data_IF_719590091866
#
_entry.id   IF_719590091866
#
_cell.length_a   1.000
_cell.length_b   1.000
_cell.length_c   1.000
_cell.angle_alpha   90.00
_cell.angle_beta   90.00
_cell.angle_gamma   90.00
#
_symmetry.space_group_name_H-M   'P 1'
#
loop_
_entity.id
_entity.type
_entity.pdbx_description
1 polymer ?
#
# COMPACT_ATOMS: atom_id res chain seq x y z
N UNK A 1 20.99 18.92 -21.94
CA UNK A 1 19.75 18.69 -20.74
C UNK A 1 19.35 17.23 -20.40
N UNK A 2 19.67 17.28 -18.76
CA UNK A 2 19.38 16.24 -18.51
C UNK A 2 19.44 16.08 -16.58
N UNK A 3 19.75 14.72 -16.42
CA UNK A 3 19.88 14.97 -14.67
C UNK A 3 21.12 15.54 -14.24
N UNK A 4 21.80 16.07 -14.96
CA UNK A 4 23.23 16.44 -14.42
C UNK A 4 22.77 17.93 -14.97
N UNK A 5 21.60 18.79 -15.23
CA UNK A 5 21.18 20.10 -15.62
C UNK A 5 20.64 20.62 -13.88
N UNK A 6 19.97 19.51 -13.79
CA UNK A 6 18.74 19.47 -12.62
C UNK A 6 19.67 19.52 -11.19
N UNK A 7 20.30 18.50 -11.09
CA UNK A 7 21.65 18.09 -9.63
C UNK A 7 22.40 18.95 -9.50
N UNK A 8 23.23 19.36 -10.66
CA UNK A 8 24.48 19.88 -10.52
C UNK A 8 24.53 21.35 -10.80
N UNK A 9 23.61 21.59 -11.77
CA UNK A 9 23.27 22.97 -13.00
C UNK A 9 22.30 24.51 -11.97
N UNK A 10 21.60 25.13 -12.85
CA UNK A 10 21.05 26.25 -12.27
C UNK A 10 19.76 25.87 -11.37
N UNK A 11 19.32 24.88 -11.56
CA UNK A 11 17.76 24.26 -10.79
C UNK A 11 18.89 23.86 -9.27
N UNK A 12 19.36 23.21 -9.23
CA UNK A 12 20.00 23.37 -8.06
C UNK A 12 20.72 24.01 -7.22
N UNK A 13 21.66 25.09 -7.43
CA UNK A 13 21.72 26.32 -7.30
C UNK A 13 20.59 26.94 -6.68
N UNK A 14 18.89 27.36 -7.53
CA UNK A 14 17.43 27.50 -7.52
C UNK A 14 17.39 26.93 -5.84
N UNK A 15 16.97 26.02 -5.95
CA UNK A 15 16.46 24.83 -4.85
C UNK A 15 17.46 24.62 -3.42
N UNK A 16 18.66 25.09 -3.72
CA UNK A 16 19.51 25.45 -1.99
C UNK A 16 19.19 26.49 -2.04
N UNK A 17 19.15 27.43 -3.13
CA UNK A 17 19.00 29.30 -2.33
C UNK A 17 18.01 29.50 -1.45
N UNK A 18 16.64 28.65 -2.23
CA UNK A 18 15.37 28.99 -1.65
C UNK A 18 15.20 28.17 -0.24
N UNK A 19 15.69 27.12 -0.46
CA UNK A 19 15.58 26.45 0.67
C UNK A 19 16.27 26.93 1.75
N UNK A 20 17.77 27.26 1.55
CA UNK A 20 18.90 28.09 3.07
C UNK A 20 18.25 29.40 3.36
N UNK A 21 17.54 30.17 2.19
CA UNK A 21 16.68 31.45 2.28
C UNK A 21 15.40 31.00 3.78
N UNK A 22 14.62 30.25 3.42
CA UNK A 22 14.21 29.78 4.58
C UNK A 22 13.93 28.98 5.85
N UNK A 23 15.72 28.91 5.88
CA UNK A 23 15.71 28.36 7.31
C UNK A 23 16.78 27.06 7.02
N UNK A 24 16.47 26.59 5.69
CA UNK A 24 17.16 24.57 5.80
C UNK A 24 18.23 24.74 5.56
N UNK A 25 18.61 23.30 5.47
CA UNK A 25 19.93 22.94 5.82
C UNK A 25 20.97 21.82 4.71
N UNK A 26 19.97 22.10 3.34
CA UNK A 26 20.54 21.75 2.16
C UNK A 26 21.12 22.02 1.31
N UNK A 27 22.21 21.60 0.81
CA UNK A 27 23.32 22.37 0.03
C UNK A 27 23.49 21.41 -0.92
N UNK A 28 24.48 22.53 -1.87
CA UNK A 28 24.87 21.69 -3.86
C UNK A 28 25.17 20.05 -3.25
N UNK A 29 26.09 19.76 -2.51
CA UNK A 29 26.48 18.81 -2.03
C UNK A 29 25.56 17.44 -2.25
N UNK A 30 24.49 17.72 -1.83
CA UNK A 30 23.73 16.85 -1.28
C UNK A 30 22.60 16.26 -2.39
N UNK A 31 22.76 17.50 -3.38
CA UNK A 31 22.02 16.63 -4.69
C UNK A 31 23.14 16.40 -5.61
N UNK A 32 24.03 16.71 -5.54
CA UNK A 32 25.33 16.18 -6.07
C UNK A 32 25.84 14.65 -5.44
N UNK A 33 25.82 14.29 -4.38
CA UNK A 33 25.57 12.97 -3.86
C UNK A 33 24.48 11.92 -4.04
N UNK A 34 23.82 12.72 -4.16
CA UNK A 34 22.06 11.72 -4.78
C UNK A 34 22.19 11.48 -6.06
N UNK A 35 23.04 12.32 -6.84
CA UNK A 35 23.27 11.68 -8.42
C UNK A 35 24.27 10.79 -8.88
N UNK A 36 24.89 10.81 -7.71
CA UNK A 36 26.20 10.08 -8.04
C UNK A 36 26.04 8.29 -7.02
N UNK A 37 24.91 9.03 -6.18
CA UNK A 37 24.67 7.42 -5.92
C UNK A 37 23.58 6.95 -6.72
N UNK A 38 23.07 6.98 -7.59
CA UNK A 38 21.94 6.74 -8.79
C UNK A 38 21.10 6.10 -8.28
N UNK A 39 20.73 5.00 -9.39
CA UNK A 39 19.25 4.15 -8.86
C UNK A 39 20.12 3.22 -7.64
N UNK A 40 18.89 3.16 -6.67
CA UNK A 40 19.35 2.27 -6.24
C UNK A 40 18.28 0.53 -6.19
N UNK A 41 19.07 -0.21 -7.23
CA UNK A 41 18.45 -1.54 -7.16
C UNK A 41 18.39 -2.37 -6.13
N UNK A 42 17.35 -2.15 -5.66
CA UNK A 42 16.85 -3.56 -4.81
C UNK A 42 16.19 -4.54 -5.06
N UNK A 43 15.98 -5.48 -3.96
CA UNK A 43 15.42 -7.24 -4.01
C UNK A 43 13.84 -6.74 -3.57
N UNK A 44 12.84 -6.57 -4.15
CA UNK A 44 11.80 -6.49 -3.94
C UNK A 44 11.48 -7.75 -2.12
N UNK A 45 10.61 -7.10 -1.67
CA UNK A 45 10.21 -8.05 -0.27
C UNK A 45 8.96 -8.64 -0.57
N UNK A 46 8.61 -9.36 0.05
CA UNK A 46 7.48 -10.38 -0.89
C UNK A 46 6.68 -11.24 0.60
N UNK A 47 5.14 -11.63 0.01
CA UNK A 47 4.46 -12.67 0.94
C UNK A 47 3.79 -13.44 -0.23
N UNK A 48 3.50 -15.03 -0.36
CA UNK A 48 2.80 -15.82 -0.59
C UNK A 48 1.28 -15.96 0.15
N UNK A 49 0.37 -15.36 -0.35
CA UNK A 49 -0.68 -15.39 0.06
C UNK A 49 -1.36 -16.73 -0.16
N UNK A 50 -1.80 -17.51 0.38
CA UNK A 50 -2.33 -19.14 0.38
C UNK A 50 -3.49 -19.31 0.05
N UNK A 51 -4.55 -18.48 0.50
CA UNK A 51 -5.95 -18.18 0.69
C UNK A 51 -6.64 -18.18 0.07
N UNK A 52 -6.29 -18.11 -1.38
CA UNK A 52 -6.71 -17.40 -2.52
C UNK A 52 -7.68 -18.25 -3.21
N UNK A 53 -8.15 -19.20 -2.83
CA UNK A 53 -8.93 -20.48 -3.50
C UNK A 53 -8.51 -21.33 -4.79
N UNK A 54 -7.01 -21.01 -4.79
CA UNK A 54 -6.68 -22.07 -5.77
C UNK A 54 -5.49 -23.39 -4.58
N UNK A 55 -5.58 -24.67 -5.41
CA UNK A 55 -5.11 -25.71 -4.36
C UNK A 55 -3.37 -25.76 -4.89
N UNK A 56 -2.73 -25.13 -5.41
CA UNK A 56 -1.48 -25.63 -5.74
C UNK A 56 -0.41 -24.47 -5.19
N UNK A 57 -0.67 -22.66 -5.93
CA UNK A 57 0.23 -21.96 -5.66
C UNK A 57 0.01 -20.54 -5.27
N UNK A 58 -0.49 -20.29 -4.84
CA UNK A 58 -1.05 -19.26 -4.27
C UNK A 58 -1.05 -17.78 -5.11
N UNK A 59 -0.95 -16.42 -4.33
CA UNK A 59 -0.56 -15.41 -4.81
C UNK A 59 0.89 -15.11 -4.16
N UNK A 60 1.56 -14.65 -4.95
CA UNK A 60 2.58 -13.91 -4.17
C UNK A 60 2.85 -12.37 -4.72
N UNK A 61 2.51 -11.25 -3.48
CA UNK A 61 2.44 -10.15 -3.71
C UNK A 61 4.09 -9.63 -3.19
N UNK A 62 4.29 -8.51 -3.96
CA UNK A 62 5.71 -8.01 -4.29
C UNK A 62 5.85 -6.47 -3.52
N UNK A 63 6.08 -5.98 -2.88
CA UNK A 63 6.54 -4.57 -2.47
C UNK A 63 8.18 -3.97 -2.03
N UNK A 64 8.23 -2.92 -2.35
CA UNK A 64 9.37 -2.23 -2.38
C UNK A 64 9.97 -2.51 -0.89
N UNK A 65 11.52 -2.81 -0.38
CA UNK A 65 12.01 -3.06 1.03
C UNK A 65 11.49 -1.59 1.56
N UNK A 66 12.22 -1.88 2.98
CA UNK A 66 12.15 -0.66 3.83
C UNK A 66 13.39 0.34 3.00
N UNK A 67 13.17 1.65 3.22
CA UNK A 67 12.23 2.24 4.31
C UNK A 67 10.71 2.35 3.66
N UNK A 68 10.12 1.74 2.31
CA UNK A 68 9.13 1.74 2.10
C UNK A 68 8.27 0.76 3.06
N UNK A 69 6.62 1.22 3.14
CA UNK A 69 6.27 1.13 4.14
C UNK A 69 5.04 -0.39 2.93
N UNK A 70 5.61 -0.66 2.57
CA UNK A 70 4.75 -2.21 1.96
C UNK A 70 5.17 -3.29 2.86
N UNK A 71 5.98 -3.45 3.84
CA UNK A 71 5.51 -4.45 4.59
C UNK A 71 4.68 -4.39 5.80
N UNK A 72 3.86 -3.62 5.78
CA UNK A 72 2.12 -3.09 6.27
C UNK A 72 1.90 -4.63 5.44
N UNK A 73 1.35 -4.39 3.97
CA UNK A 73 0.58 -4.79 3.56
C UNK A 73 0.65 -7.06 3.49
N UNK A 74 2.15 -6.97 3.28
CA UNK A 74 3.22 -8.04 3.56
C UNK A 74 2.81 -8.39 4.62
N UNK A 75 2.46 -7.73 5.63
CA UNK A 75 2.36 -8.91 6.81
C UNK A 75 0.97 -8.58 7.38
N UNK A 76 0.12 -7.75 6.57
CA UNK A 76 -1.37 -8.10 7.04
C UNK A 76 -2.05 -9.36 6.48
N UNK A 77 -1.25 -9.56 5.22
CA UNK A 77 -1.97 -10.70 4.01
C UNK A 77 -1.36 -11.89 4.96
N UNK A 78 0.03 -11.97 5.86
CA UNK A 78 0.42 -12.68 6.50
C UNK A 78 -0.32 -13.23 7.94
N UNK A 79 -0.61 -12.56 8.74
CA UNK A 79 -1.46 -12.38 9.79
C UNK A 79 -2.71 -12.75 9.44
N UNK A 80 -3.86 -12.30 8.31
CA UNK A 80 -5.00 -13.00 7.83
C UNK A 80 -5.00 -14.20 7.34
N UNK A 81 -3.52 -15.03 6.64
CA UNK A 81 -3.62 -15.99 6.62
C UNK A 81 -3.20 -17.17 7.86
N UNK A 82 -2.33 -16.33 8.59
CA UNK A 82 -2.26 -17.26 9.89
C UNK A 82 -3.56 -17.49 10.86
N UNK A 83 -4.31 -15.96 10.92
CA UNK A 83 -5.55 -16.07 11.90
C UNK A 83 -6.45 -17.07 10.84
N UNK A 84 -6.67 -17.36 9.59
CA UNK A 84 -7.56 -18.43 9.14
C UNK A 84 -7.27 -19.74 9.61
N UNK A 85 -5.95 -19.93 9.28
CA UNK A 85 -5.39 -21.59 9.55
C UNK A 85 -5.63 -21.70 11.13
N UNK A 86 -5.51 -20.78 11.99
CA UNK A 86 -5.25 -20.61 13.29
C UNK A 86 -7.09 -20.99 14.04
N UNK A 87 -7.86 -21.05 12.75
CA UNK A 87 -9.29 -20.95 13.31
C UNK A 87 -9.55 -19.34 14.31
N UNK A 88 -8.98 -18.94 13.92
CA UNK A 88 -9.45 -17.17 14.86
C UNK A 88 -10.23 -16.40 14.30
N UNK A 89 -9.91 -16.18 12.69
CA UNK A 89 -11.27 -15.72 12.26
C UNK A 89 -11.72 -16.84 11.07
N UNK A 90 -13.26 -16.59 10.27
CA UNK A 90 -13.84 -17.64 9.78
C UNK A 90 -12.97 -17.65 8.36
N UNK A 91 -12.80 -18.31 7.27
CA UNK A 91 -12.55 -18.48 6.10
C UNK A 91 -13.20 -17.38 5.13
N UNK A 92 -12.42 -15.84 5.08
CA UNK A 92 -12.58 -14.92 4.60
C UNK A 92 -13.37 -15.17 3.15
N UNK A 93 -13.16 -16.32 2.72
CA UNK A 93 -13.76 -16.30 1.07
C UNK A 93 -15.42 -16.74 1.38
N UNK A 94 -16.32 -17.31 2.49
CA UNK A 94 -17.21 -17.62 3.10
C UNK A 94 -17.69 -16.54 3.61
N UNK A 95 -17.48 -15.50 4.03
CA UNK A 95 -18.19 -14.36 4.99
C UNK A 95 -18.53 -13.37 3.11
N UNK A 96 -19.38 -12.71 3.67
CA UNK A 96 -20.39 -11.66 2.84
C UNK A 96 -18.84 -10.57 2.42
N UNK A 97 -18.78 -10.09 1.48
CA UNK A 97 -17.76 -8.85 0.94
C UNK A 97 -18.55 -7.33 1.71
N UNK A 98 -18.20 -7.05 3.02
CA UNK A 98 -17.88 -5.95 3.69
C UNK A 98 -18.77 -6.30 4.83
N UNK A 99 -19.09 -7.77 4.98
CA UNK A 99 -19.55 -8.06 6.62
C UNK A 99 -18.59 -7.33 7.64
N UNK A 100 -19.52 -7.21 8.86
CA UNK A 100 -19.09 -6.76 9.51
C UNK A 100 -17.89 -7.74 10.18
N UNK A 101 -17.72 -9.03 10.28
CA UNK A 101 -16.39 -10.13 10.58
C UNK A 101 -15.73 -10.17 9.70
N UNK A 102 -15.92 -9.79 8.25
CA UNK A 102 -14.80 -9.57 7.12
C UNK A 102 -14.13 -8.52 7.62
N UNK A 103 -15.10 -7.30 7.73
CA UNK A 103 -14.18 -6.20 7.90
C UNK A 103 -13.29 -5.71 9.15
N UNK A 104 -14.00 -6.36 10.44
CA UNK A 104 -13.53 -6.52 11.77
C UNK A 104 -11.46 -7.25 11.14
N UNK A 105 -11.91 -8.97 10.85
CA UNK A 105 -10.82 -9.21 10.61
C UNK A 105 -9.72 -8.43 9.88
N UNK A 106 -10.11 -8.17 8.23
CA UNK A 106 -9.02 -6.69 8.10
C UNK A 106 -8.48 -5.78 8.62
N UNK A 107 -9.15 -5.29 9.42
CA UNK A 107 -9.00 -3.87 10.35
C UNK A 107 -8.06 -4.08 11.46
N UNK A 108 -8.02 -5.55 12.14
CA UNK A 108 -7.20 -6.17 12.96
C UNK A 108 -6.11 -6.38 12.82
N UNK A 109 -5.83 -6.97 11.39
CA UNK A 109 -4.59 -7.51 10.65
C UNK A 109 -3.77 -6.07 10.15
N UNK A 110 -4.46 -5.33 9.70
CA UNK A 110 -4.04 -3.76 9.47
C UNK A 110 -3.06 -2.93 10.30
N UNK A 111 -4.06 -3.32 11.64
CA UNK A 111 -3.92 -2.44 13.20
C UNK A 111 -2.22 -3.19 13.43
N UNK A 112 -2.84 -4.16 13.47
CA UNK A 112 -1.23 -5.20 13.85
C UNK A 112 0.12 -4.75 12.61
N UNK A 113 -0.50 -4.60 11.63
CA UNK A 113 0.84 -4.63 10.61
C UNK A 113 1.18 -3.55 10.45
N UNK A 114 0.63 -2.38 10.69
CA UNK A 114 0.88 -0.97 10.97
C UNK A 114 1.97 -0.40 12.29
N UNK A 115 1.62 -1.36 13.39
CA UNK A 115 2.36 -0.85 14.51
C UNK A 115 3.66 -1.32 14.41
N UNK A 116 4.06 -2.44 13.37
CA UNK A 116 5.05 -3.54 13.15
C UNK A 116 5.80 -2.31 12.60
N UNK A 117 5.35 -1.69 11.04
CA UNK A 117 5.98 -0.98 10.44
C UNK A 117 6.15 0.25 10.59
N UNK A 118 5.49 0.99 11.45
CA UNK A 118 5.91 2.58 12.68
C UNK A 118 6.86 2.02 13.21
N UNK A 119 7.08 1.34 13.86
CA UNK A 119 8.48 0.94 15.07
C UNK A 119 9.46 0.72 14.30
N UNK A 120 9.43 -0.52 12.99
CA UNK A 120 10.71 -0.87 12.80
C UNK A 120 11.22 -0.38 11.17
N UNK A 121 10.09 -0.08 10.47
CA UNK A 121 10.43 0.34 9.06
C UNK A 121 11.51 1.77 8.93
N UNK A 122 12.47 1.78 8.48
CA UNK A 122 13.90 2.80 8.51
C UNK A 122 14.33 2.46 7.10
N UNK A 123 15.71 3.44 7.08
CA UNK A 123 16.33 3.68 6.46
C UNK A 123 17.38 2.17 5.98
N UNK A 124 17.24 1.28 5.31
CA UNK A 124 18.21 0.00 5.61
C UNK A 124 19.62 0.10 5.47
N UNK A 125 19.81 1.52 4.71
CA UNK A 125 21.32 1.72 4.74
C UNK A 125 21.85 2.62 6.18
N UNK A 126 20.89 2.43 6.73
CA UNK A 126 21.25 3.70 8.38
C UNK A 126 20.90 1.98 9.56
N UNK A 127 22.31 2.06 9.67
CA UNK A 127 22.64 0.35 10.52
C UNK A 127 22.37 0.68 12.16
N UNK A 128 21.51 -0.11 12.72
CA UNK A 128 21.35 0.29 14.96
C UNK A 128 22.41 -1.03 15.08
N UNK A 129 23.76 -0.44 15.76
CA UNK A 129 24.65 -1.40 16.11
C UNK A 129 25.06 -2.65 15.28
N UNK A 130 24.93 -1.82 13.89
CA UNK A 130 25.73 -2.92 13.01
C UNK A 130 24.66 -3.72 11.87
N UNK A 131 23.08 -3.35 12.24
CA UNK A 131 22.58 -4.08 11.47
C UNK A 131 21.44 -3.77 10.76
N UNK A 132 20.96 -4.09 10.44
CA UNK A 132 19.32 -3.26 10.13
C UNK A 132 18.57 -3.11 11.19
N UNK A 133 17.62 -2.34 11.32
CA UNK A 133 16.55 -2.13 12.32
C UNK A 133 15.44 -3.09 12.69
N UNK A 134 14.92 -3.75 11.09
CA UNK A 134 14.52 -5.27 10.78
C UNK A 134 15.01 -6.21 10.97
N UNK A 135 14.44 -7.53 11.19
CA UNK A 135 14.58 -8.54 10.42
C UNK A 135 13.84 -8.92 9.45
N UNK A 136 13.57 -8.71 8.08
CA UNK A 136 12.69 -9.06 7.06
C UNK A 136 12.03 -10.49 7.23
N UNK A 137 13.10 -11.39 7.22
CA UNK A 137 12.52 -12.83 7.17
C UNK A 137 12.17 -13.28 8.04
N UNK A 138 12.38 -12.71 9.75
CA UNK A 138 12.01 -12.83 10.91
C UNK A 138 10.30 -12.33 11.19
N UNK A 139 9.77 -10.76 11.08
CA UNK A 139 8.77 -10.72 10.68
C UNK A 139 7.92 -11.33 9.40
N UNK A 140 8.03 -11.62 8.69
CA UNK A 140 7.78 -12.13 7.44
C UNK A 140 7.15 -14.01 7.82
N UNK A 141 8.13 -14.53 9.00
CA UNK A 141 8.21 -15.94 9.23
C UNK A 141 6.68 -16.26 9.45
N UNK A 142 6.60 -17.46 9.33
CA UNK A 142 5.50 -18.47 10.01
C UNK A 142 5.04 -18.04 11.40
N UNK A 143 5.82 -18.24 12.10
CA UNK A 143 6.18 -18.31 13.98
C UNK A 143 5.31 -16.79 14.29
N UNK A 144 5.90 -15.49 13.35
CA UNK A 144 6.15 -14.04 13.91
C UNK A 144 4.56 -13.49 13.74
N UNK A 145 3.88 -14.31 12.32
CA UNK A 145 2.41 -13.91 11.24
C UNK A 145 2.06 -14.63 12.67
N UNK A 146 1.67 -15.98 12.89
CA UNK A 146 0.86 -16.53 13.85
C UNK A 146 1.16 -15.96 15.18
N UNK A 147 2.00 -15.39 15.33
CA UNK A 147 1.94 -14.63 17.37
C UNK A 147 0.93 -13.42 16.91
N UNK A 148 1.43 -12.61 16.07
CA UNK A 148 0.42 -11.83 15.25
C UNK A 148 -0.89 -11.95 15.69
N UNK A 149 -1.63 -12.81 14.65
CA UNK A 149 -2.83 -13.31 14.49
C UNK A 149 -3.47 -13.61 15.87
N UNK A 150 -2.78 -14.43 17.14
CA UNK A 150 -3.35 -14.56 18.48
C UNK A 150 -3.70 -13.54 19.15
N UNK A 151 -3.53 -12.06 18.37
CA UNK A 151 -4.20 -10.72 19.60
C UNK A 151 -5.18 -10.07 18.62
N UNK A 152 -6.06 -10.86 17.65
CA UNK A 152 -6.66 -10.35 17.21
C UNK A 152 -8.14 -11.47 18.13
N UNK A 153 -8.98 -10.80 18.67
CA UNK A 153 -10.62 -11.25 19.22
C UNK A 153 -11.65 -10.74 18.20
N UNK A 154 -12.06 -12.15 17.80
CA UNK A 154 -13.15 -11.67 16.45
C UNK A 154 -14.08 -11.09 17.35
N UNK A 155 -14.47 -11.24 18.31
CA UNK A 155 -15.69 -10.47 18.86
C UNK A 155 -15.03 -8.58 19.39
N UNK A 156 -14.34 -8.29 19.09
CA UNK A 156 -13.83 -7.46 19.91
C UNK A 156 -12.30 -6.60 19.74
N UNK A 157 -12.44 -5.22 19.08
CA UNK A 157 -11.88 -4.33 18.37
C UNK A 157 -10.65 -4.62 19.21
N UNK A 158 -9.02 -4.78 19.04
CA UNK A 158 -7.80 -4.12 20.04
C UNK A 158 -7.91 -2.81 20.37
N UNK A 159 -7.39 -2.65 21.27
CA UNK A 159 -6.59 -1.14 21.97
C UNK A 159 -5.59 -1.04 20.79
N UNK A 160 -5.61 0.58 19.96
CA UNK A 160 -4.56 0.89 18.95
C UNK A 160 -3.52 1.15 19.57
N UNK A 161 -2.13 -0.18 18.99
CA UNK A 161 -0.64 -0.10 19.38
C UNK A 161 -0.27 1.63 18.76
N UNK A 162 0.19 1.79 20.04
CA UNK A 162 0.89 3.58 20.11
C UNK A 162 0.73 4.14 18.67
N UNK A 163 0.34 5.69 19.02
CA UNK A 163 -0.36 7.05 18.07
C UNK A 163 1.08 6.88 16.90
N UNK A 164 -0.22 7.05 15.45
CA UNK A 164 0.67 7.25 14.24
C UNK A 164 0.46 9.03 13.78
N UNK A 165 0.69 8.77 12.46
CA UNK A 165 1.26 10.32 12.01
C UNK A 165 0.03 10.93 11.77
N UNK A 166 -0.27 12.52 11.99
CA UNK A 166 -1.87 12.51 11.76
C UNK A 166 -2.22 13.29 10.42
N UNK A 167 -1.08 12.58 9.45
CA UNK A 167 -1.29 13.19 8.04
C UNK A 167 -2.02 12.21 7.11
N UNK A 168 -3.41 12.29 6.90
CA UNK A 168 -4.37 10.90 6.11
C UNK A 168 -4.16 11.88 4.77
N UNK A 169 -3.55 12.65 4.11
CA UNK A 169 -3.88 12.89 2.92
C UNK A 169 -2.31 13.28 2.09
N UNK A 170 -2.56 12.52 0.74
CA UNK A 170 -0.95 12.70 0.46
C UNK A 170 -1.53 12.98 -1.52
N UNK A 171 -0.78 13.90 -1.71
CA UNK A 171 -1.19 13.50 -3.26
C UNK A 171 0.30 13.06 -4.02
N UNK A 172 -0.13 11.68 -4.41
CA UNK A 172 0.45 10.30 -5.16
C UNK A 172 -0.04 10.24 -6.14
N UNK A 173 0.86 10.64 -7.25
CA UNK A 173 0.53 9.77 -8.69
C UNK A 173 1.01 7.95 -8.82
N UNK A 174 -0.41 7.38 -9.13
CA UNK A 174 0.30 6.18 -9.30
C UNK A 174 -0.32 5.87 -10.98
N UNK A 175 0.79 5.14 -11.55
CA UNK A 175 0.24 4.29 -12.93
C UNK A 175 0.68 3.11 -13.31
N UNK A 176 0.27 2.25 -13.80
CA UNK A 176 1.22 0.98 -14.37
C UNK A 176 0.43 1.25 -16.10
N UNK A 177 1.95 0.26 -16.43
CA UNK A 177 2.16 -0.22 -18.26
C UNK A 177 2.41 -1.41 -18.03
N UNK A 178 1.43 -2.32 -19.03
CA UNK A 178 1.90 -3.71 -19.54
C UNK A 178 2.35 -3.82 -21.09
N UNK A 179 3.16 -4.46 -21.47
CA UNK A 179 3.05 -4.63 -22.95
C UNK A 179 2.80 -6.42 -23.60
N UNK A 180 2.65 -6.49 -24.87
CA UNK A 180 2.34 -7.46 -25.75
C UNK A 180 3.89 -8.67 -25.68
N UNK A 181 4.94 -8.11 -24.99
CA UNK A 181 6.05 -8.76 -24.77
C UNK A 181 5.93 -9.36 -23.12
N UNK A 182 5.27 -8.97 -22.72
CA UNK A 182 4.79 -9.53 -20.73
C UNK A 182 5.54 -8.68 -19.95
N UNK A 183 6.01 -7.32 -20.42
CA UNK A 183 6.48 -6.47 -19.68
C UNK A 183 5.50 -5.78 -18.89
N UNK A 184 5.62 -5.44 -17.36
CA UNK A 184 4.58 -4.45 -16.78
C UNK A 184 5.94 -3.55 -16.06
N UNK A 185 5.39 -2.29 -15.35
CA UNK A 185 6.04 -1.40 -14.46
C UNK A 185 4.81 -0.88 -13.81
N UNK A 186 4.90 -0.84 -12.70
CA UNK A 186 4.19 -0.56 -11.57
C UNK A 186 5.08 0.81 -10.88
N UNK A 187 4.83 2.12 -11.27
CA UNK A 187 5.31 3.30 -11.08
C UNK A 187 4.50 4.00 -10.13
N UNK A 188 4.90 4.99 -9.69
CA UNK A 188 4.47 5.75 -8.23
C UNK A 188 5.53 6.74 -8.24
N UNK A 189 5.02 8.17 -7.68
CA UNK A 189 5.53 9.71 -7.36
C UNK A 189 5.01 10.35 -6.35
N UNK A 190 5.39 10.88 -5.52
CA UNK A 190 4.62 12.12 -4.88
C UNK A 190 5.46 12.93 -4.30
N UNK A 191 4.90 14.46 -4.11
CA UNK A 191 5.60 15.26 -2.90
C UNK A 191 5.24 15.23 -1.63
N UNK A 192 5.20 13.86 -1.15
CA UNK A 192 4.27 13.57 -0.17
C UNK A 192 3.24 14.26 0.65
N UNK A 193 2.99 15.53 1.21
CA UNK A 193 1.64 16.20 1.15
C UNK A 193 0.99 16.95 0.27
N UNK A 194 -0.08 17.29 -0.64
CA UNK A 194 -0.23 18.06 -1.69
C UNK A 194 0.80 18.64 -2.93
N UNK A 195 0.63 19.79 -2.61
CA UNK A 195 2.21 20.18 -3.07
C UNK A 195 3.57 20.05 -2.52
N UNK A 196 3.79 19.82 -1.80
CA UNK A 196 4.45 19.10 -1.29
C UNK A 196 5.21 20.15 0.26
N UNK A 197 6.32 20.91 0.46
CA UNK A 197 6.47 22.48 0.80
C UNK A 197 6.05 23.44 0.71
N UNK A 198 5.29 23.50 -0.85
CA UNK A 198 4.52 24.31 -1.51
C UNK A 198 6.04 25.48 -1.84
N UNK A 199 7.32 25.36 -1.03
CA UNK A 199 8.37 26.11 -1.92
C UNK A 199 9.09 25.57 -3.51
N UNK A 200 8.50 26.79 -4.14
CA UNK A 200 9.07 26.47 -5.87
C UNK A 200 10.18 27.40 -5.73
N UNK A 201 11.13 26.94 -6.40
CA UNK A 201 12.55 27.61 -6.38
C UNK A 201 12.66 28.64 -7.99
N UNK A 202 13.35 29.49 -7.96
CA UNK A 202 12.42 30.49 -9.02
C UNK A 202 13.12 30.45 -10.47
N UNK A 203 12.11 30.32 -11.01
CA UNK A 203 12.08 30.36 -12.73
C UNK A 203 12.13 28.69 -13.00
N UNK A 204 11.70 27.97 -12.05
CA UNK A 204 12.41 26.31 -12.48
C UNK A 204 10.87 25.84 -12.27
N UNK A 205 9.27 26.24 -11.81
CA UNK A 205 8.19 25.96 -12.59
C UNK A 205 7.16 24.40 -11.72
N UNK A 206 8.29 23.92 -10.16
CA UNK A 206 7.73 23.17 -9.74
C UNK A 206 7.88 23.23 -8.31
N UNK A 207 7.16 22.30 -7.26
CA UNK A 207 7.57 22.25 -6.03
C UNK A 207 8.11 21.54 -5.38
N UNK A 208 9.00 21.85 -3.92
CA UNK A 208 10.00 20.63 -3.73
C UNK A 208 8.96 20.21 -2.76
N UNK A 209 9.17 18.39 -2.56
CA UNK A 209 8.34 17.58 -1.64
C UNK A 209 8.38 18.06 -0.14
N UNK A 210 7.77 17.58 1.12
CA UNK A 210 8.19 17.48 2.60
C UNK A 210 8.24 16.38 3.16
N UNK A 211 8.86 15.34 1.94
CA UNK A 211 8.65 13.81 2.71
C UNK A 211 9.87 14.11 3.54
N UNK A 212 10.66 14.87 4.30
CA UNK A 212 11.25 14.44 5.59
C UNK A 212 10.29 14.81 6.90
N UNK A 213 9.06 14.96 6.84
CA UNK A 213 7.95 14.88 8.09
C UNK A 213 7.96 13.65 8.28
N UNK A 214 8.18 12.55 7.37
CA UNK A 214 8.53 11.27 7.70
C UNK A 214 9.23 10.72 8.91
N UNK A 215 10.18 11.65 9.13
CA UNK A 215 10.85 11.32 9.99
C UNK A 215 10.50 11.61 11.58
N UNK A 216 10.91 10.67 12.69
CA UNK A 216 10.69 10.69 14.35
C UNK A 216 11.61 11.53 14.85
N UNK A 217 11.05 12.19 15.60
CA UNK A 217 11.72 13.27 16.38
C UNK A 217 12.04 12.68 18.24
N UNK A 218 11.65 11.36 17.98
CA UNK A 218 12.01 10.53 19.23
C UNK A 218 13.08 10.15 19.04
N UNK A 219 13.83 10.42 20.22
CA UNK A 219 15.28 10.26 20.66
C UNK A 219 14.92 8.48 20.35
N UNK A 220 16.15 7.72 20.04
CA UNK A 220 16.00 5.92 19.53
C UNK A 220 15.27 5.54 18.63
N UNK A 221 14.28 6.57 18.31
CA UNK A 221 13.33 5.72 16.98
C UNK A 221 14.18 5.51 15.72
N UNK A 222 14.07 4.29 15.10
CA UNK A 222 14.23 3.44 14.21
C UNK A 222 14.11 4.30 13.10
N UNK A 223 13.54 5.15 13.05
CA UNK A 223 12.99 6.45 11.84
C UNK A 223 13.99 7.74 12.60
N UNK A 224 13.86 7.99 13.58
CA UNK A 224 14.56 9.35 13.70
C UNK A 224 15.64 10.25 13.10
N UNK A 225 15.17 11.92 12.69
CA UNK A 225 15.98 12.06 11.96
C UNK A 225 17.53 12.02 12.25
N UNK A 226 18.05 11.82 10.54
CA UNK A 226 19.50 12.18 11.25
C UNK A 226 20.34 12.32 9.66
N UNK A 227 21.44 12.45 9.18
CA UNK A 227 22.30 13.43 8.14
C UNK A 227 21.93 12.27 6.80
N UNK A 228 21.73 12.29 5.79
CA UNK A 228 21.86 11.68 4.63
C UNK A 228 21.09 10.14 4.52
N UNK A 229 20.27 10.15 5.78
CA UNK A 229 19.16 9.24 6.04
C UNK A 229 17.88 9.63 4.96
N UNK A 230 16.97 8.60 4.90
CA UNK A 230 16.15 8.84 4.04
C UNK A 230 15.07 8.41 5.09
N UNK A 231 14.01 8.96 4.94
CA UNK A 231 12.48 9.23 5.99
C UNK A 231 11.98 8.00 5.41
N UNK A 232 11.35 7.24 6.23
CA UNK A 232 9.98 6.48 5.85
C UNK A 232 9.21 6.62 4.83
N UNK A 233 9.20 5.70 4.06
CA UNK A 233 8.57 6.08 2.85
C UNK A 233 6.66 5.52 2.35
N UNK A 234 6.36 6.35 2.42
CA UNK A 234 4.64 5.78 2.23
C UNK A 234 4.53 5.50 0.74
N UNK A 235 5.05 6.20 -0.23
CA UNK A 235 4.71 5.62 -1.72
C UNK A 235 4.72 4.25 -1.88
N UNK A 236 4.39 2.98 -2.34
CA UNK A 236 4.02 1.66 -2.55
C UNK A 236 3.84 1.25 -4.17
N UNK A 237 4.38 1.27 -4.86
CA UNK A 237 4.28 0.42 -6.22
C UNK A 237 4.20 -1.23 -5.67
N UNK A 238 2.95 -1.95 -6.39
CA UNK A 238 2.67 -3.09 -5.86
C UNK A 238 2.83 -4.15 -7.79
N UNK A 239 3.53 -5.45 -7.44
CA UNK A 239 3.06 -6.33 -8.17
C UNK A 239 2.93 -7.70 -7.44
N UNK A 240 2.16 -8.35 -8.19
CA UNK A 240 1.52 -9.76 -7.40
C UNK A 240 1.95 -10.72 -8.97
N UNK A 241 2.54 -12.14 -8.38
CA UNK A 241 2.57 -13.50 -9.56
C UNK A 241 1.83 -14.58 -8.96
N UNK A 242 1.57 -15.08 -9.56
CA UNK A 242 1.10 -16.74 -9.18
C UNK A 242 2.30 -17.44 -9.90
N UNK A 243 2.76 -18.13 -9.16
CA UNK A 243 4.22 -19.00 -9.49
C UNK A 243 5.01 -18.00 -9.93
N UNK A 244 5.87 -18.34 -10.78
CA UNK A 244 6.76 -17.06 -11.52
C UNK A 244 6.26 -16.69 -12.59
N UNK A 245 4.30 -16.36 -12.31
CA UNK A 245 4.18 -15.59 -14.36
C UNK A 245 3.63 -14.58 -13.23
N UNK A 246 3.72 -13.32 -13.97
CA UNK A 246 3.24 -11.95 -13.63
C UNK A 246 1.76 -12.05 -13.43
N UNK A 247 0.83 -11.57 -12.15
CA UNK A 247 -0.68 -12.00 -12.48
C UNK A 247 -1.41 -10.36 -12.32
N UNK A 248 -0.57 -9.40 -11.75
CA UNK A 248 -1.38 -8.44 -12.14
C UNK A 248 0.10 -7.24 -11.41
N UNK A 249 -0.21 -5.75 -11.93
CA UNK A 249 0.21 -4.50 -11.77
C UNK A 249 -0.55 -3.81 -11.05
N UNK A 250 -0.33 -3.00 -10.43
CA UNK A 250 -1.69 -2.35 -9.73
C UNK A 250 -0.55 -1.58 -8.13
N UNK A 251 -1.38 -0.40 -7.82
CA UNK A 251 -1.34 0.07 -7.06
C UNK A 251 -2.80 1.20 -6.24
N UNK A 252 -2.62 1.47 -5.22
CA UNK A 252 -3.78 2.08 -4.79
C UNK A 252 -3.42 3.84 -3.96
N UNK A 253 -3.34 4.63 -4.24
CA UNK A 253 -2.94 5.94 -4.11
C UNK A 253 -3.27 6.76 -2.52
N UNK A 254 -2.47 6.98 -2.11
CA UNK A 254 -2.97 7.98 -0.62
C UNK A 254 -2.47 7.51 1.06
N UNK A 255 -1.42 8.09 0.75
CA UNK A 255 -0.54 7.97 2.41
C UNK A 255 -0.76 6.78 2.60
N UNK A 256 -1.13 6.56 3.70
CA UNK A 256 -1.39 5.58 4.90
C UNK A 256 -2.40 4.60 4.07
N UNK A 257 -3.32 4.82 3.35
CA UNK A 257 -4.54 4.24 2.58
C UNK A 257 -3.34 2.85 1.29
N UNK A 258 -2.43 3.10 1.29
CA UNK A 258 -1.96 2.73 0.38
C UNK A 258 -1.81 1.06 0.66
N UNK A 259 -1.14 0.72 1.50
CA UNK A 259 -1.16 -0.57 1.99
C UNK A 259 -2.66 -1.77 2.31
N UNK A 260 -3.46 -0.48 2.44
CA UNK A 260 -4.76 -1.25 3.24
C UNK A 260 -5.77 -0.90 2.02
N UNK A 261 -5.48 -0.27 0.94
CA UNK A 261 -6.12 -0.54 -0.41
C UNK A 261 -5.60 -1.73 -1.14
N UNK A 262 -4.35 -2.41 -1.29
CA UNK A 262 -3.49 -3.55 -1.68
C UNK A 262 -3.90 -4.44 -1.28
N UNK A 263 -3.98 -4.51 -0.02
CA UNK A 263 -4.58 -5.75 0.64
C UNK A 263 -6.43 -5.42 0.25
N UNK A 264 -6.97 -4.72 0.51
CA UNK A 264 -8.53 -4.35 -0.29
C UNK A 264 -8.88 -5.21 -1.72
N UNK A 265 -7.97 -4.54 -3.02
CA UNK A 265 -7.90 -4.67 -3.77
C UNK A 265 -7.56 -6.06 -4.60
N UNK A 266 -6.39 -6.74 -3.54
CA UNK A 266 -5.94 -7.89 -4.19
C UNK A 266 -7.25 -8.89 -3.67
N UNK A 267 -7.45 -8.84 -2.63
CA UNK A 267 -8.55 -9.67 -2.12
C UNK A 267 -10.15 -9.79 -2.52
N UNK A 268 -9.88 -8.80 -3.50
CA UNK A 268 -11.64 -8.31 -4.33
C UNK A 268 -10.97 -9.20 -4.75
N UNK A 269 -10.33 -9.12 -5.50
CA UNK A 269 -10.21 -9.98 -7.01
C UNK A 269 -9.47 -11.77 -6.76
N UNK A 270 -9.12 -11.83 -5.19
CA UNK A 270 -8.62 -13.00 -5.22
C UNK A 270 -10.24 -14.01 -4.31
N UNK A 271 -10.92 -13.36 -3.39
CA UNK A 271 -11.62 -13.89 -2.73
C UNK A 271 -12.93 -13.59 -3.32
N UNK A 272 -13.47 -12.43 -4.62
CA UNK A 272 -14.30 -12.59 -5.01
C UNK A 272 -14.92 -12.88 -6.53
N UNK A 273 -13.58 -12.63 -7.04
CA UNK A 273 -13.25 -12.77 -8.47
C UNK A 273 -14.09 -11.62 -9.16
N UNK A 274 -13.36 -10.60 -8.20
CA UNK A 274 -14.09 -9.03 -8.96
C UNK A 274 -12.81 -9.11 -10.27
N UNK A 275 -13.16 -8.37 -11.45
CA UNK A 275 -12.71 -7.76 -12.11
C UNK A 275 -11.79 -6.54 -11.78
N UNK A 276 -10.67 -6.18 -12.71
CA UNK A 276 -9.46 -4.99 -12.32
C UNK A 276 -10.78 -3.79 -11.56
N UNK A 277 -11.67 -3.31 -13.26
CA UNK A 277 -12.99 -2.11 -12.82
C UNK A 277 -13.38 -2.45 -11.22
N UNK A 278 -13.94 -3.67 -11.56
CA UNK A 278 -14.97 -4.21 -10.20
C UNK A 278 -14.41 -4.25 -8.51
N UNK A 279 -13.20 -4.55 -8.74
CA UNK A 279 -12.41 -4.31 -7.60
C UNK A 279 -11.67 -2.99 -7.02
N UNK A 280 -11.94 -1.94 -8.10
CA UNK A 280 -11.24 -0.90 -7.32
C UNK A 280 -12.69 0.43 -7.51
N UNK A 281 -13.93 -0.16 -8.00
CA UNK A 281 -15.59 0.10 -7.73
C UNK A 281 -16.10 -0.23 -6.19
N UNK A 282 -15.32 -1.50 -5.66
CA UNK A 282 -16.00 -1.71 -4.41
C UNK A 282 -16.12 -0.48 -3.47
N UNK A 283 -16.61 -0.57 -2.48
CA UNK A 283 -16.74 0.24 -1.33
C UNK A 283 -14.99 -0.10 -0.06
N UNK A 284 -13.93 0.79 0.12
CA UNK A 284 -13.50 0.72 0.83
C UNK A 284 -13.52 0.76 2.46
N UNK A 285 -12.62 0.38 3.27
CA UNK A 285 -12.67 1.14 3.80
C UNK A 285 -11.37 1.76 4.30
N UNK A 286 -10.80 2.70 5.33
CA UNK A 286 -9.63 3.62 5.98
C UNK A 286 -9.42 3.31 7.06
N UNK A 287 -8.49 3.31 8.02
CA UNK A 287 -7.79 3.01 9.05
C UNK A 287 -7.24 4.37 9.37
N UNK A 288 -7.45 5.33 9.51
CA UNK A 288 -7.29 7.27 9.95
C UNK A 288 -6.09 6.84 10.87
N UNK A 289 -5.38 8.13 10.58
CA UNK A 289 -4.02 8.45 11.42
C UNK A 289 -4.77 8.98 13.20
N UNK A 290 -4.57 8.18 14.03
CA UNK A 290 -4.83 8.58 15.52
C UNK A 290 -5.09 10.34 15.65
N UNK A 291 -6.17 10.73 15.69
CA UNK A 291 -6.05 12.29 16.08
C UNK A 291 -5.99 12.28 16.87
N UNK A 292 -4.63 12.77 18.05
CA UNK A 292 -4.58 13.47 19.54
C UNK A 292 -6.09 14.36 19.41
N UNK A 293 -7.29 14.01 19.93
CA UNK A 293 -8.10 14.95 20.41
C UNK A 293 -7.79 15.41 21.81
N UNK A 294 -7.86 16.65 21.50
CA UNK A 294 -7.42 17.21 22.96
C UNK A 294 -8.49 17.16 23.81
N UNK A 295 -9.03 16.80 23.69
CA UNK A 295 -10.27 16.62 24.73
C UNK A 295 -10.46 14.92 25.25
N UNK A 296 -9.92 14.11 24.93
CA UNK A 296 -10.54 12.48 25.15
C UNK A 296 -10.47 12.55 26.51
N UNK A 297 -11.18 12.77 27.27
CA UNK A 297 -11.17 11.76 28.76
C UNK A 297 -11.17 10.15 28.78
N UNK A 298 -11.58 9.85 27.76
CA UNK A 298 -11.10 8.31 27.90
C UNK A 298 -9.46 8.14 26.84
N UNK A 299 -9.08 7.43 28.27
CA UNK A 299 -7.52 7.31 27.71
C UNK A 299 -7.18 6.12 26.50
N UNK A 300 -6.76 6.47 26.01
CA UNK A 300 -5.39 5.98 24.85
C UNK A 300 -6.23 4.24 24.55
N UNK A 301 -7.72 3.82 24.58
CA UNK A 301 -7.94 2.84 23.69
C UNK A 301 -9.15 3.22 22.72
N UNK A 302 -8.47 2.92 21.15
CA UNK A 302 -9.39 3.17 20.05
C UNK A 302 -8.87 4.28 19.74
N UNK A 303 -8.00 5.21 19.38
CA UNK A 303 -7.47 6.42 19.03
C UNK A 303 -7.54 6.44 17.49
N UNK A 304 -7.56 5.55 16.80
CA UNK A 304 -7.73 5.78 15.17
C UNK A 304 -8.66 5.34 15.02
N UNK A 305 -9.55 6.62 13.78
CA UNK A 305 -10.85 6.12 13.43
C UNK A 305 -10.85 5.29 12.49
N UNK A 306 -11.66 4.68 11.94
CA UNK A 306 -11.58 3.58 10.89
C UNK A 306 -12.96 4.61 9.94
N UNK A 307 -12.65 4.80 9.00
CA UNK A 307 -13.75 5.11 7.93
C UNK A 307 -14.27 4.53 7.19
N UNK A 308 -15.73 4.81 6.87
CA UNK A 308 -16.23 3.82 5.82
C UNK A 308 -16.52 4.25 4.96
N UNK A 309 -16.32 3.88 3.35
CA UNK A 309 -17.06 4.55 2.46
C UNK A 309 -18.48 4.68 2.12
N UNK A 310 -19.09 5.34 1.59
CA UNK A 310 -20.08 5.05 0.92
C UNK A 310 -20.50 3.90 -0.32
N UNK A 311 -21.43 2.85 0.07
CA UNK A 311 -22.07 1.69 -0.36
C UNK A 311 -21.63 0.67 0.84
N UNK A 312 -20.86 0.71 1.76
CA UNK A 312 -20.86 -0.03 3.20
C UNK A 312 -21.96 0.22 3.95
N UNK A 313 -23.21 -0.70 4.44
CA UNK A 313 -24.36 -0.38 5.03
C UNK A 313 -24.05 0.52 6.55
N UNK A 314 -25.21 1.03 6.50
CA UNK A 314 -24.95 1.54 7.95
C UNK A 314 -24.71 0.49 9.34
N UNK A 315 -25.48 -0.33 8.94
CA UNK A 315 -25.83 -1.74 9.81
C UNK A 315 -24.26 -1.98 10.23
N UNK A 316 -23.75 -2.29 9.16
CA UNK A 316 -22.44 -2.50 9.29
C UNK A 316 -20.98 -2.08 10.06
N UNK A 317 -21.88 -0.86 9.73
CA UNK A 317 -20.81 0.56 10.60
C UNK A 317 -21.14 0.26 11.93
N UNK A 318 -22.50 0.54 12.27
CA UNK A 318 -23.19 -0.08 13.74
C UNK A 318 -22.91 -1.46 14.50
N UNK A 319 -22.78 -2.72 13.37
CA UNK A 319 -22.13 -3.65 14.46
C UNK A 319 -20.91 -3.76 14.76
N UNK A 320 -19.95 -2.89 13.55
CA UNK A 320 -18.58 -2.51 13.72
C UNK A 320 -18.03 -1.76 15.16
N UNK A 321 -19.09 -0.91 15.69
CA UNK A 321 -19.13 -0.07 16.65
C UNK A 321 -19.47 -0.97 17.90
N UNK A 322 -20.13 -1.92 17.57
CA UNK A 322 -20.35 -2.64 18.70
C UNK A 322 -19.72 -3.89 19.11
N UNK A 323 -18.32 -4.01 18.25
CA UNK A 323 -17.42 -4.69 18.61
C UNK A 323 -16.06 -3.89 18.91
N UNK A 324 -16.59 -2.83 18.98
CA UNK A 324 -15.51 -1.43 19.90
C UNK A 324 -14.93 -0.38 18.92
N UNK A 325 -15.13 -0.71 17.41
CA UNK A 325 -14.06 0.20 16.81
C UNK A 325 -14.75 1.48 16.77
N UNK A 326 -13.84 2.54 16.20
CA UNK A 326 -14.85 4.29 15.82
C UNK A 326 -14.60 4.12 14.62
N UNK A 327 -15.88 4.13 14.33
CA UNK A 327 -16.56 4.24 12.78
C UNK A 327 -17.08 5.41 12.37
N UNK A 328 -16.67 5.78 11.21
CA UNK A 328 -17.09 7.77 10.97
C UNK A 328 -17.09 7.08 8.82
N UNK A 329 -18.61 7.35 9.03
CA UNK A 329 -18.88 7.30 7.26
C UNK A 329 -18.30 8.05 6.81
N UNK A 330 -18.47 8.16 5.57
CA UNK A 330 -17.45 9.22 4.47
C UNK A 330 -18.25 9.05 3.10
N UNK A 331 -19.11 9.97 2.55
CA UNK A 331 -19.52 9.81 1.50
C UNK A 331 -19.04 11.31 0.60
N UNK A 332 -19.90 11.48 -0.68
CA UNK A 332 -19.31 12.52 -1.70
C UNK A 332 -17.83 12.43 -1.91
N UNK A 333 -17.25 13.80 -2.04
CA UNK A 333 -15.93 14.49 -1.90
C UNK A 333 -15.32 13.69 -0.37
N UNK A 334 -15.63 13.70 0.72
CA UNK A 334 -15.03 12.72 1.88
C UNK A 334 -14.62 11.28 1.58
N UNK A 335 -14.92 10.78 0.12
CA UNK A 335 -14.45 10.02 -0.30
C UNK A 335 -13.27 9.24 -0.88
N UNK A 336 -12.29 10.96 -1.24
CA UNK A 336 -10.73 10.76 -1.93
C UNK A 336 -10.29 10.07 -0.72
N UNK A 337 -10.38 9.71 0.79
CA UNK A 337 -9.07 9.81 1.67
C UNK A 337 -9.05 7.90 1.18
N UNK A 338 -9.99 7.45 0.82
CA UNK A 338 -10.23 5.89 0.10
C UNK A 338 -8.70 5.31 -0.73
N UNK A 339 -8.20 6.82 -1.38
CA UNK A 339 -7.43 6.48 -1.94
C UNK A 339 -8.02 6.39 -3.73
N UNK A 340 -6.61 6.15 -4.61
CA UNK A 340 -7.38 5.94 -6.30
C UNK A 340 -6.10 5.13 -6.41
N UNK A 341 -6.62 3.60 -6.92
CA UNK A 341 -6.07 2.52 -7.98
C UNK A 341 -5.79 2.96 -9.27
N UNK A 342 -5.06 2.07 -10.05
CA UNK A 342 -4.70 1.32 -11.19
C UNK A 342 -4.22 -0.04 -11.39
N UNK A 343 -4.83 -0.66 -12.09
CA UNK A 343 -5.04 -2.23 -12.05
C UNK A 343 -4.78 -2.58 -13.33
N UNK A 344 -3.45 -3.38 -14.18
CA UNK A 344 -3.18 -3.73 -15.26
C UNK A 344 -3.43 -5.53 -14.76
N UNK A 345 -4.60 -6.73 -14.91
CA UNK A 345 -4.34 -7.85 -14.77
C UNK A 345 -4.21 -8.60 -15.72
N UNK A 346 -2.90 -9.96 -15.94
CA UNK A 346 -3.20 -10.56 -16.96
C UNK A 346 -4.40 -11.76 -16.65
N UNK A 347 -4.81 -11.80 -17.30
CA UNK A 347 -5.85 -12.62 -17.61
C UNK A 347 -5.22 -14.46 -17.92
N UNK A 348 -5.57 -15.53 -17.43
CA UNK A 348 -5.72 -17.17 -17.74
C UNK A 348 -6.31 -17.18 -19.00
N UNK A 349 -6.38 -17.32 -20.10
CA UNK A 349 -7.43 -17.65 -20.60
C UNK A 349 -7.22 -19.02 -21.15
N UNK A 350 -8.04 -20.08 -20.12
CA UNK A 350 -8.25 -20.95 -20.79
C UNK A 350 -9.45 -21.24 -22.07
N UNK A 351 -8.91 -21.72 -23.27
CA UNK A 351 -10.37 -20.84 -24.40
C UNK A 351 -11.31 -22.91 -24.57
N UNK A 352 -11.80 -22.92 -24.36
CA UNK A 352 -13.27 -24.27 -24.41
C UNK A 352 -13.13 -24.45 -25.87
N UNK A 353 -13.14 -25.07 -26.55
CA UNK A 353 -13.23 -25.18 -28.09
C UNK A 353 -15.15 -25.67 -28.24
N UNK A 354 -16.10 -25.16 -27.85
CA UNK A 354 -17.37 -25.53 -28.71
C UNK A 354 -17.26 -26.30 -30.09
N UNK A 355 -16.89 -27.85 -30.15
CA UNK A 355 -17.23 -28.70 -31.14
C UNK A 355 -18.43 -28.22 -31.96
N UNK A 356 -19.27 -28.12 -33.46
CA UNK A 356 -20.22 -28.27 -34.35
C UNK A 356 -21.16 -29.42 -33.73
N UNK A 357 -20.69 -30.41 -33.22
CA UNK A 357 -21.53 -31.60 -32.06
C UNK A 357 -21.94 -31.14 -31.12
N UNK A 358 -21.47 -30.34 -30.43
CA UNK A 358 -21.48 -29.60 -28.91
C UNK A 358 -20.58 -30.02 -27.85
N UNK A 359 -19.95 -30.91 -28.51
CA UNK A 359 -18.34 -31.03 -27.55
C UNK A 359 -17.99 -30.04 -26.89
N UNK A 360 -17.64 -29.65 -26.03
CA UNK A 360 -16.35 -29.11 -25.33
C UNK A 360 -15.40 -29.60 -25.04
N UNK A 361 -14.21 -29.19 -25.84
CA UNK A 361 -12.95 -29.83 -25.61
C UNK A 361 -11.99 -28.73 -24.82
N UNK A 362 -11.47 -28.88 -23.26
CA UNK A 362 -10.90 -27.79 -22.79
C UNK A 362 -9.41 -28.38 -23.48
N UNK A 363 -8.81 -27.41 -24.98
CA UNK A 363 -7.65 -27.44 -24.95
C UNK A 363 -6.64 -26.65 -23.95
N UNK A 364 -5.73 -27.60 -23.49
CA UNK A 364 -4.32 -27.09 -22.91
C UNK A 364 -4.05 -25.69 -23.90
N UNK A 365 -3.79 -24.82 -23.45
CA UNK A 365 -3.83 -23.54 -24.62
C UNK A 365 -3.74 -23.56 -25.37
N UNK A 366 -4.62 -23.95 -26.18
CA UNK A 366 -3.69 -23.74 -28.22
C UNK A 366 -3.61 -21.87 -28.31
N UNK A 367 -3.75 -21.45 -27.65
CA UNK A 367 -3.18 -19.93 -27.49
C UNK A 367 -1.77 -19.75 -27.33
N UNK A 368 -1.30 -20.53 -26.88
CA UNK A 368 0.02 -20.73 -26.10
C UNK A 368 1.01 -19.51 -26.91
N UNK A 369 0.92 -18.26 -26.30
CA UNK A 369 1.72 -16.65 -27.36
C UNK A 369 0.55 -15.42 -27.01
N UNK A 370 -0.81 -15.58 -26.55
CA UNK A 370 -1.46 -14.20 -26.60
C UNK A 370 -1.76 -13.53 -25.40
N UNK A 371 -0.80 -12.81 -24.98
CA UNK A 371 -1.07 -12.07 -23.66
C UNK A 371 -2.62 -11.17 -23.74
N UNK A 372 -3.36 -11.70 -22.57
CA UNK A 372 -4.46 -10.49 -22.64
C UNK A 372 -4.36 -9.94 -21.34
N UNK A 373 -4.62 -9.07 -20.89
CA UNK A 373 -4.10 -7.88 -20.50
C UNK A 373 -6.42 -7.16 -19.79
N UNK A 374 -6.28 -7.31 -18.75
CA UNK A 374 -7.77 -6.36 -18.34
C UNK A 374 -6.98 -5.03 -17.34
N UNK A 375 -7.72 -4.01 -17.42
CA UNK A 375 -7.12 -2.64 -16.39
C UNK A 375 -8.36 -2.28 -16.10
N UNK A 376 -8.07 -1.56 -15.32
CA UNK A 376 -9.06 -1.15 -14.60
C UNK A 376 -8.45 0.56 -13.55
N UNK A 377 -9.57 1.81 -14.15
CA UNK A 377 -9.76 3.11 -13.53
C UNK A 377 -9.98 3.91 -12.21
N UNK A 378 -9.55 3.78 -11.29
CA UNK A 378 -10.60 3.85 -10.03
C UNK A 378 -11.52 5.08 -10.21
N UNK A 379 -12.90 4.90 -9.84
CA UNK A 379 -13.71 5.83 -9.98
C UNK A 379 -13.61 7.49 -9.42
N UNK A 380 -12.79 7.40 -8.47
CA UNK A 380 -13.29 8.23 -7.27
C UNK A 380 -12.62 10.01 -7.76
N UNK A 381 -11.91 9.34 -9.22
CA UNK A 381 -11.02 10.78 -9.54
C UNK A 381 -10.98 10.66 -11.08
N UNK A 382 -10.46 11.70 -11.69
CA UNK A 382 -10.20 11.37 -13.48
C UNK A 382 -8.89 10.75 -13.53
N UNK A 383 -9.05 9.51 -14.16
CA UNK A 383 -8.07 8.67 -14.97
C UNK A 383 -8.34 7.94 -15.69
N UNK A 384 -7.65 7.03 -16.42
CA UNK A 384 -8.25 6.47 -17.75
C UNK A 384 -7.15 5.25 -17.37
N UNK A 385 -8.23 3.94 -17.98
CA UNK A 385 -7.32 2.37 -18.17
C UNK A 385 -7.52 2.43 -19.80
N UNK A 386 -6.55 2.56 -21.32
CA UNK A 386 -6.48 2.67 -22.11
C UNK A 386 -5.48 1.72 -22.92
N UNK A 387 -6.37 1.05 -23.93
CA UNK A 387 -5.46 -0.12 -25.05
C UNK A 387 -5.04 0.79 -25.64
N UNK A 388 -3.49 0.93 -25.96
CA UNK A 388 -2.89 1.46 -26.94
C UNK A 388 -2.32 0.08 -27.79
N UNK A 389 -3.38 0.40 -29.33
CA UNK A 389 -3.09 -0.75 -29.97
C UNK A 389 -2.25 -0.48 -31.14
#
# INVERSE_FOLDING_TARGET
MGKEAFYKGRIAREIVSIVQASGGHMELDDLEDHIQRGVDEVQPVHYTYHNDGSEKDGVTLYECPPNGQGLVALLALGILDAAQRLNIVPDLRTLEHNSPEYLHALIEALRLAFADARKFVSDPQHLHNGKPALDLEHVLSASYLESRAKLIDPKQASADPEAGSPFATSDTVYFTVADKDGNACSFINSNYSGFGSCIVPKGCGFTLQNRGSCFSLEEGHSNVYAPRKRPLHTILPAMATRGKELFMSFGVMGGEMQPQGHVQVLLNILHRGFTPQASLDAPRFCIGAGMLEQNSSLGAKNSSTVFLEEGIPEEVAQALKAMGHRIELRTGTGRTMFGRGQIIQRLSTSVKRVGADGSVEEEEPASAGRLVWAAGSDPRADGQAVAQI
#
